data_IF_312057432084
#
_entry.id   IF_312057432084
#
_cell.length_a   1.000
_cell.length_b   1.000
_cell.length_c   1.000
_cell.angle_alpha   90.00
_cell.angle_beta   90.00
_cell.angle_gamma   90.00
#
_symmetry.space_group_name_H-M   'P 1'
#
loop_
_entity.id
_entity.type
_entity.pdbx_description
1 polymer ?
#
# COMPACT_ATOMS: atom_id res chain seq x y z
N UNK A 1 -13.78 -14.91 3.80
CA UNK A 1 -12.35 -15.07 3.68
C UNK A 1 -11.46 -13.82 3.54
N UNK A 2 -10.80 -13.54 4.53
CA UNK A 2 -10.01 -12.25 4.54
C UNK A 2 -8.99 -11.90 3.62
N UNK A 3 -9.33 -10.28 3.57
CA UNK A 3 -8.60 -10.01 2.43
C UNK A 3 -7.50 -8.76 2.76
N UNK A 4 -6.47 -9.49 2.57
CA UNK A 4 -4.90 -8.59 2.72
C UNK A 4 -4.27 -8.16 1.51
N UNK A 5 -4.04 -7.13 1.20
CA UNK A 5 -2.95 -7.14 -0.15
C UNK A 5 -2.33 -5.85 -0.20
N UNK A 6 -1.13 -6.02 -0.76
CA UNK A 6 -0.20 -4.80 -1.33
C UNK A 6 -0.08 -4.91 -2.94
N UNK A 7 -0.46 -3.24 -3.30
CA UNK A 7 -0.15 -3.76 -4.93
C UNK A 7 0.11 -2.62 -5.54
N UNK A 8 0.67 -2.22 -6.84
CA UNK A 8 0.53 -1.57 -7.81
C UNK A 8 -0.28 -1.35 -8.67
N UNK A 9 -1.44 -0.50 -8.84
CA UNK A 9 -1.74 -0.20 -10.01
C UNK A 9 -2.46 0.94 -10.80
N UNK A 10 -1.90 0.75 -11.75
CA UNK A 10 -1.60 1.82 -13.20
C UNK A 10 -2.72 1.58 -14.32
N UNK A 11 -3.02 2.85 -15.11
CA UNK A 11 -3.71 2.41 -16.38
C UNK A 11 -2.11 2.30 -17.78
N UNK A 12 -2.36 0.68 -18.10
CA UNK A 12 -1.59 0.63 -19.29
C UNK A 12 -1.11 1.28 -20.12
N UNK A 13 -1.69 2.31 -20.55
CA UNK A 13 -1.17 3.22 -21.48
C UNK A 13 -0.29 4.33 -20.84
N UNK A 14 -0.30 4.54 -19.38
CA UNK A 14 0.48 5.78 -18.74
C UNK A 14 1.89 5.28 -18.45
N UNK A 15 2.03 3.80 -17.94
CA UNK A 15 2.54 3.46 -17.05
C UNK A 15 2.62 1.57 -17.55
N UNK A 16 3.33 0.74 -17.29
CA UNK A 16 3.97 -0.11 -17.76
C UNK A 16 4.87 -1.21 -16.10
N UNK A 17 4.01 -2.40 -16.39
CA UNK A 17 4.55 -3.26 -15.53
C UNK A 17 6.33 -3.35 -15.19
N UNK A 18 6.65 -3.10 -15.99
CA UNK A 18 8.76 -3.21 -16.17
C UNK A 18 8.67 -2.04 -15.22
N UNK A 19 8.57 -1.02 -15.86
CA UNK A 19 8.97 0.29 -14.80
C UNK A 19 8.44 0.36 -13.45
N UNK A 20 7.26 -0.37 -12.79
CA UNK A 20 6.94 -0.96 -11.42
C UNK A 20 7.75 -1.56 -10.77
N UNK A 21 8.26 -2.77 -11.23
CA UNK A 21 9.47 -4.15 -11.00
C UNK A 21 10.93 -3.55 -11.28
N UNK A 22 11.35 -2.49 -11.96
CA UNK A 22 13.08 -2.14 -12.01
C UNK A 22 13.22 -2.07 -10.69
N UNK A 23 12.77 -1.16 -9.61
CA UNK A 23 13.19 -1.65 -8.15
C UNK A 23 13.63 -2.40 -7.60
N UNK A 24 12.55 -3.86 -8.08
CA UNK A 24 12.92 -5.02 -7.82
C UNK A 24 13.82 -5.96 -8.00
N UNK A 25 14.72 -5.08 -9.57
CA UNK A 25 15.32 -6.48 -10.34
C UNK A 25 16.96 -6.97 -9.74
N UNK A 26 17.57 -6.17 -9.07
CA UNK A 26 18.40 -6.79 -7.73
C UNK A 26 18.34 -6.90 -6.50
N UNK A 27 16.80 -7.24 -6.02
CA UNK A 27 16.47 -7.87 -5.39
C UNK A 27 16.77 -9.12 -4.32
N UNK A 28 16.90 -9.68 -4.04
CA UNK A 28 16.52 -10.85 -3.39
C UNK A 28 15.65 -11.15 -2.89
N UNK A 29 14.43 -12.30 -2.98
CA UNK A 29 13.67 -12.93 -2.21
C UNK A 29 13.57 -12.49 -0.52
N UNK A 30 13.22 -12.04 0.26
CA UNK A 30 13.78 -12.17 1.82
C UNK A 30 13.04 -13.55 2.16
N UNK A 31 12.02 -13.93 1.46
CA UNK A 31 11.12 -15.12 1.77
C UNK A 31 10.75 -16.05 1.29
N UNK A 32 10.16 -17.01 0.95
CA UNK A 32 9.65 -18.41 0.04
C UNK A 32 8.87 -18.41 -0.61
N UNK A 33 9.04 -18.14 -2.23
CA UNK A 33 7.93 -18.04 -2.62
C UNK A 33 7.28 -15.94 -2.68
N UNK A 34 7.99 -15.70 -2.13
CA UNK A 34 7.92 -14.29 -2.31
C UNK A 34 8.13 -13.71 -4.10
N UNK A 35 7.06 -12.90 -4.21
CA UNK A 35 7.02 -13.07 -5.96
C UNK A 35 5.84 -11.61 -5.91
N UNK A 36 6.15 -10.60 -7.32
CA UNK A 36 5.26 -9.99 -7.73
C UNK A 36 4.18 -10.31 -9.01
N UNK A 37 3.23 -10.56 -8.57
CA UNK A 37 2.45 -10.80 -9.81
C UNK A 37 1.41 -9.93 -10.44
N UNK A 38 1.25 -9.79 -12.01
CA UNK A 38 0.60 -9.30 -12.59
C UNK A 38 -0.38 -9.76 -12.75
N UNK A 39 -1.49 -8.89 -12.79
CA UNK A 39 -3.00 -9.34 -13.47
C UNK A 39 -3.68 -8.32 -14.28
N UNK A 40 -4.77 -8.26 -14.66
CA UNK A 40 -5.88 -7.11 -15.28
C UNK A 40 -7.08 -6.83 -14.25
N UNK A 41 -7.13 -5.70 -14.38
CA UNK A 41 -8.09 -5.43 -13.03
C UNK A 41 -8.79 -4.99 -13.83
N UNK A 42 -8.78 -4.63 -14.78
CA UNK A 42 -10.05 -4.14 -15.57
C UNK A 42 -9.35 -3.80 -17.56
N UNK A 43 -9.83 -3.67 -18.31
CA UNK A 43 -9.33 -3.77 -19.78
C UNK A 43 -8.57 -2.64 -19.71
N UNK A 44 -8.11 -1.39 -19.18
CA UNK A 44 -7.36 -0.49 -18.99
C UNK A 44 -6.51 -0.48 -17.70
N UNK A 45 -7.25 -1.07 -16.69
CA UNK A 45 -6.28 -1.27 -15.04
C UNK A 45 -5.61 -2.66 -15.19
N UNK A 46 -3.97 -2.64 -14.91
CA UNK A 46 -3.18 -3.53 -14.22
C UNK A 46 -2.73 -3.08 -12.84
N UNK A 47 -2.74 -5.05 -12.09
CA UNK A 47 -2.41 -4.94 -11.09
C UNK A 47 -0.77 -5.16 -11.13
N UNK A 48 -0.13 -5.20 -10.22
CA UNK A 48 1.23 -6.36 -9.79
C UNK A 48 1.15 -6.09 -8.15
N UNK A 49 0.43 -7.02 -7.88
CA UNK A 49 0.30 -7.27 -6.36
C UNK A 49 1.92 -7.83 -5.84
N UNK A 50 1.93 -7.64 -4.25
CA UNK A 50 3.41 -8.39 -3.75
C UNK A 50 2.56 -9.58 -3.13
N UNK A 51 3.27 -10.57 -3.27
CA UNK A 51 3.00 -12.05 -2.49
C UNK A 51 4.32 -12.00 -1.21
N UNK A 52 3.97 -11.94 0.03
CA UNK A 52 4.90 -11.86 0.72
C UNK A 52 5.79 -12.82 0.88
N UNK A 53 5.50 -13.77 0.02
CA UNK A 53 5.59 -15.59 0.34
C UNK A 53 4.89 -16.78 1.14
N UNK A 54 5.40 -17.68 1.65
CA UNK A 54 4.80 -18.63 2.25
C UNK A 54 5.08 -18.53 3.88
N UNK A 55 4.16 -17.95 4.60
CA UNK A 55 3.74 -17.22 5.59
C UNK A 55 2.66 -18.50 6.38
N UNK A 56 2.46 -18.49 7.18
CA UNK A 56 1.29 -19.86 8.01
C UNK A 56 0.06 -18.50 8.36
N UNK A 57 0.49 -16.99 8.53
CA UNK A 57 -0.42 -16.32 8.73
C UNK A 57 -0.78 -15.27 7.65
N UNK A 58 -1.65 -14.69 7.74
CA UNK A 58 -1.87 -13.87 6.24
C UNK A 58 -1.80 -12.10 6.70
N UNK A 59 -1.94 -12.49 8.12
CA UNK A 59 -1.74 -10.85 9.05
C UNK A 59 -0.15 -10.63 8.88
N UNK A 60 0.77 -11.68 9.40
CA UNK A 60 1.95 -11.19 9.01
C UNK A 60 2.69 -11.35 7.68
N UNK A 61 2.17 -11.99 6.63
CA UNK A 61 2.33 -11.65 5.23
C UNK A 61 2.10 -10.41 4.55
N UNK A 62 1.40 -9.66 5.22
CA UNK A 62 0.65 -8.32 5.25
C UNK A 62 1.76 -7.31 5.50
N UNK A 63 1.59 -7.33 7.20
CA UNK A 63 2.41 -6.67 7.70
C UNK A 63 4.37 -6.49 6.88
N UNK A 64 4.60 -7.52 6.84
CA UNK A 64 5.79 -7.85 5.67
C UNK A 64 5.79 -7.07 4.66
N UNK A 65 4.73 -7.38 3.57
CA UNK A 65 4.23 -6.56 2.33
C UNK A 65 4.53 -4.36 2.66
N UNK A 66 3.78 -4.17 3.86
CA UNK A 66 3.37 -3.10 4.10
C UNK A 66 4.96 -2.86 4.58
N UNK A 67 5.92 -3.56 5.38
CA UNK A 67 7.06 -2.66 5.68
C UNK A 67 8.07 -2.34 3.99
N UNK A 68 8.16 -3.72 3.51
CA UNK A 68 8.33 -3.61 1.81
C UNK A 68 7.91 -2.12 1.19
N UNK A 69 6.79 -2.07 1.42
CA UNK A 69 5.81 -0.70 0.33
C UNK A 69 6.39 0.29 0.71
N UNK A 70 6.17 0.59 2.14
CA UNK A 70 6.18 1.78 3.10
C UNK A 70 7.17 2.30 3.37
N UNK A 71 8.21 1.58 4.13
CA UNK A 71 9.37 1.12 4.99
C UNK A 71 10.46 1.49 4.18
N UNK A 72 10.48 0.62 3.33
CA UNK A 72 11.57 0.37 2.38
C UNK A 72 11.44 1.09 0.96
N UNK A 73 10.58 1.92 1.03
CA UNK A 73 10.41 3.22 -0.26
C UNK A 73 9.68 2.52 -1.38
N UNK A 74 9.78 1.09 -1.83
CA UNK A 74 9.75 0.99 -2.74
C UNK A 74 8.44 1.47 -3.66
N UNK A 75 7.68 1.78 -2.60
CA UNK A 75 6.57 2.53 -3.75
C UNK A 75 6.83 3.83 -4.06
N UNK A 76 7.47 4.31 -4.21
CA UNK A 76 8.30 5.91 -4.39
C UNK A 76 9.26 5.37 -5.37
N UNK A 77 9.90 4.64 -5.44
CA UNK A 77 11.11 4.07 -6.16
C UNK A 77 10.96 4.27 -7.76
N UNK A 78 9.10 3.78 -8.21
CA UNK A 78 9.11 3.87 -9.78
C UNK A 78 9.07 5.51 -9.92
N UNK A 79 8.71 6.14 -9.25
CA UNK A 79 8.08 7.68 -9.37
C UNK A 79 9.72 8.88 -8.83
N UNK A 80 10.52 8.34 -8.01
CA UNK A 80 11.77 8.51 -8.46
C UNK A 80 12.74 8.50 -9.70
N UNK A 81 12.72 6.80 -10.03
CA UNK A 81 13.55 7.16 -11.19
C UNK A 81 12.89 7.66 -12.53
N UNK A 82 11.74 7.63 -12.67
CA UNK A 82 10.54 8.50 -14.11
C UNK A 82 11.02 10.17 -13.62
N UNK A 83 11.07 10.28 -12.40
CA UNK A 83 11.23 11.97 -12.40
C UNK A 83 12.73 12.55 -12.93
N UNK A 84 13.62 11.30 -12.40
CA UNK A 84 15.32 11.68 -12.68
C UNK A 84 15.32 11.36 -14.28
N UNK A 85 14.56 10.74 -14.87
CA UNK A 85 14.29 10.73 -16.79
C UNK A 85 13.67 11.53 -17.32
N UNK A 86 13.00 12.82 -16.50
CA UNK A 86 12.34 13.66 -17.19
C UNK A 86 11.14 12.99 -17.81
N UNK A 87 10.15 11.93 -17.57
CA UNK A 87 8.89 11.21 -17.57
C UNK A 87 8.40 12.19 -17.23
N UNK A 88 7.01 12.56 -18.21
CA UNK A 88 5.61 13.43 -17.62
C UNK A 88 4.54 13.30 -18.14
N UNK A 89 4.55 11.78 -18.66
CA UNK A 89 2.95 11.31 -19.04
C UNK A 89 3.04 9.72 -18.01
N UNK A 90 2.62 9.87 -16.58
CA UNK A 90 3.02 8.52 -16.28
C UNK A 90 1.60 9.17 -14.92
N UNK A 91 1.36 7.79 -14.04
CA UNK A 91 0.58 7.76 -12.85
C UNK A 91 0.11 6.79 -12.50
N UNK A 92 0.49 6.21 -11.34
CA UNK A 92 0.04 4.73 -10.45
C UNK A 92 -0.18 5.04 -9.31
N UNK A 93 -1.06 4.17 -8.53
CA UNK A 93 -1.18 4.19 -6.73
C UNK A 93 -0.63 2.80 -6.69
N UNK A 94 0.06 2.82 -5.23
CA UNK A 94 0.16 2.48 -4.47
C UNK A 94 -0.39 1.83 -3.41
N UNK A 95 -1.25 0.81 -3.08
CA UNK A 95 -2.25 0.40 -2.21
C UNK A 95 -2.04 -0.97 -1.42
N UNK A 96 -2.16 -0.18 0.12
CA UNK A 96 -1.96 -1.50 1.08
C UNK A 96 -3.43 -1.82 1.71
N UNK A 97 -4.20 -2.85 2.17
CA UNK A 97 -5.09 -3.03 2.61
C UNK A 97 -5.35 -4.17 3.14
N UNK A 98 -6.19 -3.97 4.42
CA UNK A 98 -7.14 -4.93 4.67
C UNK A 98 -8.83 -5.05 4.89
N UNK A 99 -9.14 -6.05 4.67
CA UNK A 99 -10.63 -6.48 4.73
C UNK A 99 -11.66 -5.59 5.87
N UNK A 100 -11.25 -5.65 6.94
CA UNK A 100 -11.91 -4.76 7.51
C UNK A 100 -11.66 -3.20 7.98
N UNK A 101 -10.37 -3.00 6.97
CA UNK A 101 -10.44 -1.60 6.75
C UNK A 101 -9.70 -0.93 7.51
N UNK A 102 -9.32 -1.74 9.47
CA UNK A 102 -8.38 -1.20 10.13
C UNK A 102 -7.24 -1.03 10.11
N UNK A 103 -6.85 -1.42 8.64
CA UNK A 103 -5.82 -0.58 7.88
C UNK A 103 -5.44 -0.55 6.53
N UNK A 104 -5.75 0.61 5.96
CA UNK A 104 -5.85 1.21 4.41
C UNK A 104 -5.23 2.02 4.07
N UNK A 105 -4.21 2.06 3.05
CA UNK A 105 -2.91 3.19 3.04
C UNK A 105 -2.97 3.32 1.14
N UNK A 106 -3.37 4.65 0.85
CA UNK A 106 -3.19 4.73 -0.76
C UNK A 106 -2.07 5.43 -0.62
N UNK A 107 -1.31 5.52 -2.06
CA UNK A 107 -0.23 6.30 -2.32
C UNK A 107 -0.60 6.70 -3.95
N UNK A 108 -1.09 7.64 -4.43
CA UNK A 108 -0.92 8.05 -6.13
C UNK A 108 0.69 8.81 -6.08
N UNK A 109 1.08 8.19 -7.07
CA UNK A 109 2.51 9.17 -7.72
C UNK A 109 2.08 9.84 -9.07
N UNK A 110 2.48 10.77 -9.48
CA UNK A 110 2.66 11.79 -10.56
C UNK A 110 4.02 12.42 -10.48
N UNK A 111 4.17 12.68 -12.02
CA UNK A 111 5.35 13.60 -12.37
C UNK A 111 5.67 14.88 -11.53
N UNK A 112 4.48 15.21 -10.96
CA UNK A 112 4.48 16.14 -10.14
C UNK A 112 4.78 16.69 -8.31
N UNK A 113 4.41 14.99 -8.64
CA UNK A 113 3.95 15.34 -6.60
C UNK A 113 3.65 13.21 -6.35
N UNK A 114 2.91 13.49 -5.53
CA UNK A 114 2.69 12.32 -4.72
C UNK A 114 1.61 13.07 -3.75
N UNK A 115 0.47 12.23 -3.53
CA UNK A 115 -1.13 12.11 -2.47
C UNK A 115 -0.89 10.85 -1.82
N UNK A 116 -0.37 11.18 -0.64
CA UNK A 116 -0.92 9.62 0.52
C UNK A 116 -2.38 9.93 1.41
N UNK A 117 -3.00 9.14 1.24
CA UNK A 117 -4.36 8.76 2.12
C UNK A 117 -4.07 7.50 3.12
N UNK A 118 -4.67 7.34 4.29
CA UNK A 118 -4.05 6.46 5.49
C UNK A 118 -5.47 6.44 6.20
N UNK A 119 -6.17 5.45 6.54
CA UNK A 119 -6.98 5.14 7.50
C UNK A 119 -7.02 3.89 8.38
N UNK A 120 -6.29 3.92 9.84
CA UNK A 120 -5.84 3.08 10.47
C UNK A 120 -6.52 3.32 11.93
N UNK A 121 -6.96 2.28 12.41
CA UNK A 121 -7.57 2.33 14.35
C UNK A 121 -8.46 3.50 14.57
N UNK A 122 -9.54 3.77 13.03
CA UNK A 122 -10.49 4.98 13.61
C UNK A 122 -9.46 6.40 12.94
N UNK A 123 -8.32 6.42 13.12
CA UNK A 123 -7.82 7.46 12.82
C UNK A 123 -7.26 7.76 11.35
N UNK A 124 -7.84 9.21 10.47
CA UNK A 124 -7.17 9.56 9.11
C UNK A 124 -5.47 10.11 9.15
N UNK A 125 -5.44 9.87 8.18
CA UNK A 125 -4.01 10.85 7.82
C UNK A 125 -3.77 11.01 5.97
N UNK A 126 -3.83 12.15 5.95
CA UNK A 126 -3.44 12.43 4.33
C UNK A 126 -2.50 13.55 4.22
N UNK A 127 -1.79 13.00 3.53
CA UNK A 127 -0.36 14.39 3.06
C UNK A 127 -0.42 14.29 1.67
N UNK A 128 0.08 15.74 0.88
CA UNK A 128 0.08 16.26 -0.30
C UNK A 128 1.36 17.03 -0.48
N UNK A 129 1.83 16.59 -1.30
CA UNK A 129 3.35 16.81 -1.73
C UNK A 129 3.26 17.46 -3.29
N UNK A 130 4.04 18.23 -3.96
CA UNK A 130 4.19 18.82 -5.11
C UNK A 130 5.75 19.02 -5.30
N UNK A 131 5.54 19.35 -6.71
CA UNK A 131 7.35 20.02 -7.48
C UNK A 131 7.45 21.18 -6.36
N UNK A 132 7.10 21.78 -5.48
CA UNK A 132 7.43 22.89 -4.61
C UNK A 132 7.76 22.26 -3.00
N UNK A 133 7.65 21.48 -2.61
CA UNK A 133 7.94 20.34 -1.22
C UNK A 133 6.01 20.47 -0.59
N UNK A 134 6.00 20.18 0.28
CA UNK A 134 4.78 19.85 1.23
C UNK A 134 3.71 21.13 0.51
N UNK A 135 2.65 20.24 0.33
CA UNK A 135 0.93 21.19 0.32
C UNK A 135 0.17 21.02 1.51
N UNK A 136 0.41 20.34 1.77
CA UNK A 136 -1.15 19.69 2.88
C UNK A 136 -0.37 18.37 3.28
N UNK A 137 -0.38 18.40 5.02
CA UNK A 137 -0.61 17.39 6.22
C UNK A 137 -2.10 17.79 7.07
N UNK A 138 -2.37 16.71 7.14
CA UNK A 138 -4.16 16.53 8.05
C UNK A 138 -3.81 15.14 8.86
N UNK A 139 -4.34 15.28 9.78
CA UNK A 139 -4.02 13.99 10.58
C UNK A 139 -5.54 14.19 11.78
N UNK A 140 -6.13 13.54 11.72
CA UNK A 140 -7.79 13.82 12.44
C UNK A 140 -8.19 12.18 13.03
N UNK A 141 -8.72 12.07 14.01
CA UNK A 141 -9.26 10.96 14.65
C UNK A 141 -11.05 11.04 13.61
N UNK A 142 -11.46 10.03 12.90
CA UNK A 142 -12.03 9.65 12.36
C UNK A 142 -13.25 9.25 12.62
N UNK A 143 -13.10 8.09 13.89
CA UNK A 143 -13.75 7.29 14.84
C UNK A 143 -14.82 8.57 15.53
N UNK A 144 -16.29 9.26 15.10
CA UNK A 144 -16.89 10.04 15.88
C UNK A 144 -17.97 9.44 16.65
N UNK A 145 -18.44 9.53 17.83
CA UNK A 145 -19.74 9.56 18.00
C UNK A 145 -20.58 10.26 17.51
N UNK A 146 -22.32 10.04 17.91
CA UNK A 146 -23.34 10.79 16.97
C UNK A 146 -23.07 12.00 17.51
N UNK A 147 -22.76 12.11 18.73
CA UNK A 147 -22.44 13.79 19.65
C UNK A 147 -21.46 14.43 19.14
N UNK A 148 -20.64 14.02 18.66
CA UNK A 148 -19.38 14.59 17.79
C UNK A 148 -19.76 15.20 16.94
N UNK A 149 -20.62 14.64 16.33
CA UNK A 149 -20.94 14.68 14.78
C UNK A 149 -22.39 15.83 14.79
N UNK A 150 -22.78 16.57 16.03
CA UNK A 150 -23.92 17.42 15.94
C UNK A 150 -24.96 16.29 16.05
N UNK A 151 -25.27 15.27 16.24
CA UNK A 151 -26.50 14.23 16.47
C UNK A 151 -26.81 13.75 17.61
N UNK A 152 -28.31 13.57 18.21
CA UNK A 152 -28.61 13.19 19.23
C UNK A 152 -28.27 11.61 19.49
N UNK A 153 -28.68 11.44 20.82
CA UNK A 153 -28.34 9.58 21.37
C UNK A 153 -28.32 8.81 20.25
N UNK A 154 -27.40 8.06 20.01
CA UNK A 154 -27.97 7.25 18.77
C UNK A 154 -29.13 5.84 19.75
N UNK A 155 -30.05 5.18 18.54
CA UNK A 155 -31.25 4.94 19.41
C UNK A 155 -32.50 5.24 19.74
N UNK A 156 -31.38 6.55 19.98
CA UNK A 156 -33.26 7.49 20.12
C UNK A 156 -34.20 7.75 19.27
N UNK A 157 -35.62 7.80 19.15
CA UNK A 157 -36.41 8.29 18.32
C UNK A 157 -36.52 9.37 17.41
N UNK A 158 -35.45 10.50 18.16
CA UNK A 158 -35.50 11.59 16.91
C UNK A 158 -33.61 11.51 16.01
N UNK A 159 -33.05 9.79 16.61
CA UNK A 159 -31.80 10.22 15.45
C UNK A 159 -31.60 9.69 14.02
N UNK A 160 -31.23 10.38 13.48
CA UNK A 160 -31.30 10.34 12.30
C UNK A 160 -30.34 9.78 11.96
N UNK A 161 -30.28 8.69 12.03
CA UNK A 161 -29.14 7.86 11.14
C UNK A 161 -28.21 7.66 9.99
N UNK A 162 -29.55 7.75 8.84
CA UNK A 162 -28.94 8.77 7.48
C UNK A 162 -28.56 9.70 7.50
N UNK A 163 -28.76 10.62 8.40
CA UNK A 163 -27.62 11.64 8.47
C UNK A 163 -26.24 11.38 9.17
N UNK A 164 -26.08 10.73 10.23
CA UNK A 164 -25.31 10.41 10.65
C UNK A 164 -24.54 9.59 9.63
N UNK A 165 -24.55 8.62 9.13
CA UNK A 165 -24.10 8.23 8.21
C UNK A 165 -23.40 8.61 7.18
N UNK A 166 -24.29 9.63 6.92
CA UNK A 166 -23.89 11.10 5.34
C UNK A 166 -22.59 11.52 6.42
N UNK A 167 -23.27 12.08 7.56
CA UNK A 167 -22.09 12.97 8.03
C UNK A 167 -20.75 12.43 7.82
N UNK A 168 -20.66 11.14 8.61
CA UNK A 168 -18.97 10.32 8.75
C UNK A 168 -18.49 9.92 7.19
N UNK A 169 -19.22 9.87 6.30
CA UNK A 169 -18.48 9.82 5.24
C UNK A 169 -18.19 10.72 4.54
N UNK A 170 -18.33 11.97 4.90
CA UNK A 170 -18.08 13.26 4.48
C UNK A 170 -16.66 13.71 5.43
N UNK A 171 -17.14 13.25 6.55
CA UNK A 171 -15.76 13.43 7.38
C UNK A 171 -14.53 12.97 7.20
N UNK A 172 -14.76 11.33 6.28
CA UNK A 172 -14.33 10.33 6.25
C UNK A 172 -13.11 10.27 4.58
N UNK A 173 -13.93 11.17 4.05
CA UNK A 173 -13.96 11.15 2.46
C UNK A 173 -12.42 11.80 1.88
N UNK A 174 -11.84 13.10 2.65
CA UNK A 174 -10.56 13.41 2.58
C UNK A 174 -9.54 12.32 2.72
N UNK A 175 -9.74 11.09 3.86
CA UNK A 175 -8.75 10.40 3.98
C UNK A 175 -8.91 8.44 3.28
N UNK A 176 -9.83 8.74 2.48
CA UNK A 176 -10.40 7.70 2.08
C UNK A 176 -9.31 7.18 1.28
N UNK A 177 -8.32 5.65 1.43
CA UNK A 177 -7.91 5.31 0.28
C UNK A 177 -8.40 4.85 -0.60
N UNK A 178 -9.13 3.96 -1.24
CA UNK A 178 -10.24 3.51 -1.89
C UNK A 178 -10.75 4.51 -2.94
N UNK A 179 -11.38 5.78 -1.81
CA UNK A 179 -11.30 6.95 -3.00
C UNK A 179 -10.36 7.46 -3.52
N UNK A 180 -9.33 7.17 -3.74
CA UNK A 180 -8.12 8.31 -3.92
C UNK A 180 -8.12 6.87 -5.34
N UNK A 181 -8.04 5.89 -5.20
CA UNK A 181 -7.70 4.65 -6.03
C UNK A 181 -8.94 4.70 -7.18
N UNK A 182 -10.10 4.73 -6.93
CA UNK A 182 -11.42 5.19 -7.55
C UNK A 182 -11.41 6.20 -8.60
N UNK A 183 -11.18 7.55 -7.68
CA UNK A 183 -11.25 9.15 -8.70
C UNK A 183 -9.86 9.27 -9.72
N UNK A 184 -8.99 7.92 -9.21
CA UNK A 184 -7.22 7.76 -10.09
C UNK A 184 -7.47 7.38 -11.46
N UNK A 185 -8.04 5.74 -11.10
CA UNK A 185 -8.04 4.86 -12.22
C UNK A 185 -9.30 4.61 -12.52
N UNK A 186 -10.51 4.84 -12.15
CA UNK A 186 -11.68 4.15 -12.62
C UNK A 186 -12.19 2.66 -12.11
N UNK A 187 -11.48 2.50 -10.65
CA UNK A 187 -11.75 0.78 -10.66
C UNK A 187 -12.35 1.56 -9.17
N UNK A 188 -13.02 0.21 -8.37
CA UNK A 188 -13.56 0.19 -7.43
C UNK A 188 -12.54 -1.17 -6.52
N UNK A 189 -12.61 -1.07 -5.36
CA UNK A 189 -12.15 -1.99 -4.41
C UNK A 189 -12.74 -3.44 -4.56
N UNK A 190 -14.19 -3.61 -4.70
CA UNK A 190 -14.80 -5.08 -5.49
C UNK A 190 -13.50 -5.53 -6.46
N UNK A 191 -13.23 -4.77 -7.58
CA UNK A 191 -12.47 -5.51 -9.13
C UNK A 191 -11.24 -5.83 -8.32
N UNK A 192 -10.36 -5.20 -7.55
CA UNK A 192 -9.22 -5.15 -6.97
C UNK A 192 -9.06 -6.14 -6.24
N UNK A 193 -9.99 -6.38 -5.57
CA UNK A 193 -10.24 -8.03 -5.28
C UNK A 193 -10.74 -9.29 -5.91
N UNK A 194 -11.42 -8.90 -6.72
CA UNK A 194 -11.69 -10.05 -8.08
C UNK A 194 -10.56 -10.51 -8.45
N UNK A 195 -9.47 -9.28 -9.00
CA UNK A 195 -8.36 -9.64 -9.49
C UNK A 195 -7.48 -10.12 -8.30
N UNK A 196 -7.09 -9.58 -7.29
CA UNK A 196 -6.12 -10.73 -6.14
C UNK A 196 -6.49 -12.54 -6.27
N UNK A 197 -8.23 -11.80 -6.20
CA UNK A 197 -9.19 -13.75 -6.07
C UNK A 197 -8.50 -14.93 -7.06
N UNK A 198 -7.94 -14.14 -8.68
CA UNK A 198 -7.79 -14.49 -10.08
C UNK A 198 -5.84 -14.86 -9.74
N UNK A 199 -5.95 -13.97 -8.86
CA UNK A 199 -3.94 -14.35 -8.69
C UNK A 199 -3.62 -15.36 -7.66
N UNK A 200 -4.87 -15.34 -6.56
CA UNK A 200 -4.74 -16.66 -5.06
C UNK A 200 -5.12 -17.93 -6.38
N UNK A 201 -5.85 -17.90 -7.01
CA UNK A 201 -6.16 -19.12 -7.92
C UNK A 201 -4.85 -19.33 -8.91
N UNK A 202 -4.08 -18.95 -8.71
CA UNK A 202 -2.59 -19.43 -9.62
C UNK A 202 -2.29 -19.05 -10.99
N UNK A 203 -3.44 -17.57 -11.44
CA UNK A 203 -3.54 -17.03 -12.24
C UNK A 203 -2.57 -15.68 -12.47
N UNK A 204 -2.32 -15.41 -13.42
CA UNK A 204 -1.63 -13.66 -13.88
C UNK A 204 -0.24 -14.45 -13.77
N UNK A 205 0.65 -13.35 -14.48
CA UNK A 205 1.82 -13.30 -14.54
C UNK A 205 3.27 -13.18 -13.40
N UNK A 206 4.06 -14.16 -13.66
CA UNK A 206 5.31 -13.46 -11.87
C UNK A 206 6.09 -12.83 -12.70
N UNK A 207 6.65 -11.82 -11.95
CA UNK A 207 7.33 -10.63 -12.46
C UNK A 207 8.76 -10.91 -12.01
N UNK A 208 8.78 -10.93 -10.81
CA UNK A 208 9.94 -11.10 -9.59
C UNK A 208 9.69 -12.61 -9.22
N UNK A 209 10.46 -12.80 -8.66
CA UNK A 209 12.16 -13.00 -9.29
C UNK A 209 12.03 -13.52 -10.50
N UNK A 210 13.09 -12.90 -11.14
CA UNK A 210 13.81 -13.49 -12.60
C UNK A 210 14.86 -14.29 -12.26
N UNK A 211 14.70 -15.70 -12.05
CA UNK A 211 15.45 -16.79 -12.48
C UNK A 211 15.91 -17.79 -11.55
N UNK A 212 15.03 -18.51 -11.11
CA UNK A 212 15.50 -20.08 -10.11
C UNK A 212 15.34 -20.11 -9.07
N UNK A 213 15.68 -21.26 -8.44
CA UNK A 213 15.16 -21.80 -7.42
C UNK A 213 15.73 -20.96 -5.92
N UNK A 214 14.74 -20.82 -5.58
CA UNK A 214 14.85 -20.28 -3.85
C UNK A 214 15.53 -21.43 -3.25
N UNK A 215 16.42 -21.18 -1.85
CA UNK A 215 16.85 -22.25 -1.17
C UNK A 215 15.76 -22.36 0.03
N UNK A 216 15.35 -23.26 -0.32
CA UNK A 216 13.57 -24.32 0.36
C UNK A 216 13.93 -24.19 2.06
N UNK A 217 15.39 -24.28 2.23
CA UNK A 217 16.04 -24.64 3.25
C UNK A 217 16.18 -23.57 4.55
N UNK A 218 16.85 -22.70 3.84
CA UNK A 218 17.29 -21.48 4.22
C UNK A 218 15.49 -20.78 4.47
N UNK A 219 15.14 -20.74 4.02
CA UNK A 219 13.50 -20.24 3.41
C UNK A 219 12.64 -20.36 4.41
N UNK A 220 12.56 -22.28 4.85
CA UNK A 220 12.11 -22.46 6.33
C UNK A 220 12.32 -22.01 7.53
N UNK A 221 13.74 -21.58 7.64
CA UNK A 221 14.44 -20.94 8.76
C UNK A 221 13.89 -19.94 9.15
N UNK A 222 13.75 -18.95 8.29
CA UNK A 222 13.91 -17.54 7.88
C UNK A 222 12.09 -17.58 8.44
N UNK A 223 10.82 -18.46 8.05
CA UNK A 223 9.40 -18.26 8.52
C UNK A 223 9.44 -18.52 9.77
N UNK A 224 9.93 -19.32 10.41
CA UNK A 224 10.23 -19.92 11.59
C UNK A 224 10.39 -18.99 13.14
N UNK A 225 11.40 -17.81 12.53
CA UNK A 225 11.78 -16.59 13.60
C UNK A 225 10.92 -15.30 13.33
N UNK A 226 10.13 -15.33 12.29
CA UNK A 226 9.83 -13.89 12.23
C UNK A 226 8.82 -13.74 13.50
N UNK A 227 9.19 -13.02 14.37
CA UNK A 227 8.34 -12.73 15.54
C UNK A 227 7.22 -11.50 14.78
N UNK A 228 6.67 -11.30 15.95
CA UNK A 228 5.47 -10.46 15.42
C UNK A 228 5.10 -9.31 14.24
N UNK A 229 4.15 -9.60 13.95
CA UNK A 229 3.66 -8.57 12.26
C UNK A 229 3.62 -7.03 12.81
N UNK A 230 4.58 -6.24 11.89
CA UNK A 230 4.85 -5.18 12.53
C UNK A 230 3.63 -4.57 11.27
N UNK A 231 2.70 -3.72 11.61
CA UNK A 231 1.44 -3.03 11.37
C UNK A 231 1.76 -1.41 11.12
N UNK A 232 1.78 -0.82 9.82
CA UNK A 232 2.43 0.54 10.31
C UNK A 232 1.10 1.38 10.84
N UNK A 233 1.21 2.53 11.57
CA UNK A 233 0.75 2.77 12.72
C UNK A 233 0.63 4.33 12.44
N UNK A 234 -0.34 5.14 12.85
CA UNK A 234 -0.37 6.47 12.44
C UNK A 234 0.71 7.52 13.35
N UNK A 235 1.10 8.21 13.33
CA UNK A 235 1.25 8.87 12.17
C UNK A 235 2.49 8.47 10.72
N UNK A 236 2.31 8.21 9.37
CA UNK A 236 2.73 7.55 8.66
C UNK A 236 3.36 8.67 7.89
N UNK A 237 2.66 9.69 8.04
CA UNK A 237 3.32 10.99 7.01
C UNK A 237 4.03 12.31 7.31
N UNK A 238 4.19 11.96 9.28
CA UNK A 238 4.22 13.11 9.58
C UNK A 238 5.65 13.86 9.63
N UNK A 239 6.86 12.50 9.59
CA UNK A 239 8.12 12.86 8.85
C UNK A 239 8.69 14.18 8.09
N UNK A 240 7.46 13.85 6.52
CA UNK A 240 7.45 14.80 5.95
C UNK A 240 6.95 16.27 5.95
N UNK A 241 6.17 15.90 7.38
CA UNK A 241 5.71 17.44 7.28
C UNK A 241 7.01 18.01 8.41
N UNK A 242 7.66 17.63 8.95
CA UNK A 242 9.18 18.65 9.69
C UNK A 242 9.58 18.47 8.51
N UNK A 243 9.94 18.09 7.22
CA UNK A 243 11.00 17.92 6.33
C UNK A 243 12.35 17.01 6.62
N UNK A 244 12.04 16.46 7.69
CA UNK A 244 12.84 15.60 7.92
C UNK A 244 12.08 13.94 7.01
N UNK A 245 12.43 13.75 6.15
CA UNK A 245 12.97 12.40 5.68
C UNK A 245 13.68 11.44 6.35
N UNK A 246 13.18 11.24 7.37
CA UNK A 246 14.12 9.94 8.29
C UNK A 246 14.08 8.62 6.96
N UNK A 247 15.34 8.66 6.91
CA UNK A 247 15.97 7.28 5.35
C UNK A 247 15.24 6.36 6.50
N UNK A 248 13.53 5.87 6.64
CA UNK A 248 13.61 4.31 6.70
C UNK A 248 14.18 3.63 6.20
N UNK A 249 14.65 2.22 6.84
CA UNK A 249 16.34 1.64 6.59
C UNK A 249 16.11 1.66 4.98
N UNK A 250 17.09 2.50 4.14
CA UNK A 250 18.10 1.85 3.06
C UNK A 250 17.64 0.94 3.10
N UNK A 251 17.14 -0.30 2.26
CA UNK A 251 17.33 -0.98 2.15
C UNK A 251 19.01 -1.94 2.38
N UNK A 252 18.94 -2.31 3.89
CA UNK A 252 20.31 -2.53 4.14
C UNK A 252 21.27 -3.28 3.03
N UNK A 253 22.19 -2.61 2.31
CA UNK A 253 23.19 -3.54 1.71
C UNK A 253 23.74 -4.31 2.63
N UNK A 254 23.17 -5.58 3.46
CA UNK A 254 23.79 -6.09 4.46
C UNK A 254 25.21 -6.38 3.92
N UNK A 255 26.14 -5.97 4.20
CA UNK A 255 27.57 -6.36 4.54
C UNK A 255 27.73 -7.58 4.67
N UNK A 256 28.80 -7.63 3.81
CA UNK A 256 29.21 -9.81 3.71
C UNK A 256 29.35 -9.91 5.33
N UNK A 257 28.74 -11.21 5.28
CA UNK A 257 29.06 -11.79 6.18
C UNK A 257 30.43 -12.89 6.42
N UNK A 258 31.46 -12.41 7.47
CA UNK A 258 32.60 -13.03 7.35
C UNK A 258 32.00 -14.52 8.33
N UNK A 259 32.55 -15.61 7.04
CA UNK A 259 32.40 -16.93 7.72
C UNK A 259 33.00 -16.69 8.84
N UNK A 260 32.35 -17.87 9.83
CA UNK A 260 32.86 -18.02 10.87
C UNK A 260 34.79 -19.38 10.41
N UNK A 261 35.35 -19.09 10.86
CA UNK A 261 36.67 -20.04 10.78
C UNK A 261 36.00 -21.39 11.19
#
# INVERSE_FOLDING_TARGET
MSYLFVAYLYDKRRCSAKAIVDPWADVEPRFAGERLVRVAVSPRVEAVFYFPGNFRQKSLAFSFGCEAFLGDDVAAAPAEARRKAGERDWQYVAWASSDMNDYDVAMRFTPDGFEGRAMIDGEGERVVIDKGGLRTYEKKTIAASPQELGFGIEGSATFDEAAFERALVEREEPFRPGLLVHDTLGVTRGKVIDALDIVGEGQGEVLWPQGGPVDTQALRRAAAEADDPIVPALPLWEPLRDGTRKAAGGMAKKRGWKKPA
#
